data_IF_244491105135
#
_entry.id   IF_244491105135
#
_cell.length_a   1.000
_cell.length_b   1.000
_cell.length_c   1.000
_cell.angle_alpha   90.00
_cell.angle_beta   90.00
_cell.angle_gamma   90.00
#
_symmetry.space_group_name_H-M   'P 1'
#
loop_
_entity.id
_entity.type
_entity.pdbx_description
1 polymer ?
#
# COMPACT_ATOMS: atom_id res chain seq x y z
N UNK A 1 -7.35 -13.26 13.87
CA UNK A 1 -8.32 -12.04 13.25
C UNK A 1 -8.97 -12.45 12.38
N UNK A 2 -9.93 -11.10 12.78
CA UNK A 2 -10.98 -10.78 11.31
C UNK A 2 -9.97 -10.26 9.87
N UNK A 3 -10.50 -11.44 8.84
CA UNK A 3 -9.75 -11.17 7.50
C UNK A 3 -10.53 -9.49 7.33
N UNK A 4 -9.40 -8.75 6.57
CA UNK A 4 -10.02 -7.70 5.72
C UNK A 4 -9.21 -7.29 4.39
N UNK A 5 -9.85 -6.51 4.13
CA UNK A 5 -9.06 -6.01 2.87
C UNK A 5 -8.73 -4.74 2.56
N UNK A 6 -7.41 -4.56 2.64
CA UNK A 6 -6.71 -3.22 2.93
C UNK A 6 -6.30 -2.72 1.86
N UNK A 7 -6.05 -1.57 1.52
CA UNK A 7 -5.85 -0.85 0.38
C UNK A 7 -4.25 0.03 0.79
N UNK A 8 -3.62 -0.39 0.02
CA UNK A 8 -2.01 0.52 0.53
C UNK A 8 -1.62 1.01 -0.24
N UNK A 9 -1.10 3.10 -0.34
CA UNK A 9 -0.06 3.17 -1.32
C UNK A 9 0.57 3.65 -0.40
N UNK A 10 2.30 4.73 -1.09
CA UNK A 10 2.46 5.58 -0.33
C UNK A 10 3.65 6.46 -1.49
N UNK A 11 4.03 7.28 -1.05
CA UNK A 11 5.18 7.63 -2.03
C UNK A 11 6.18 7.35 -2.33
N UNK A 12 7.47 7.82 -3.21
CA UNK A 12 8.61 7.48 -2.65
C UNK A 12 9.37 7.39 -1.82
N UNK A 13 9.02 8.08 -0.86
CA UNK A 13 10.16 7.87 0.25
C UNK A 13 9.33 6.37 1.36
N UNK A 14 8.30 6.35 1.04
CA UNK A 14 7.24 4.84 1.79
C UNK A 14 7.39 3.55 1.38
N UNK A 15 8.61 3.78 0.40
CA UNK A 15 8.20 2.04 -0.17
C UNK A 15 8.70 1.05 0.42
N UNK A 16 10.24 1.21 1.03
CA UNK A 16 10.30 0.25 1.69
C UNK A 16 9.60 -0.05 3.01
N UNK A 17 9.01 0.75 3.87
CA UNK A 17 8.08 0.51 4.86
C UNK A 17 6.73 0.20 4.46
N UNK A 18 6.13 0.83 3.31
CA UNK A 18 4.81 0.34 2.64
C UNK A 18 5.00 -1.44 2.78
N UNK A 19 6.34 -1.97 2.03
CA UNK A 19 6.17 -3.62 1.75
C UNK A 19 6.48 -4.05 2.61
N UNK A 20 7.07 -3.79 4.11
CA UNK A 20 7.34 -4.06 5.17
C UNK A 20 5.72 -4.28 5.99
N UNK A 21 5.01 -3.67 5.76
CA UNK A 21 3.65 -3.48 6.33
C UNK A 21 2.54 -4.87 5.67
N UNK A 22 2.56 -4.40 4.26
CA UNK A 22 1.88 -4.91 3.27
C UNK A 22 2.49 -6.96 3.62
N UNK A 23 3.52 -7.24 3.57
CA UNK A 23 4.22 -8.32 3.93
C UNK A 23 3.87 -8.98 5.31
N UNK A 24 3.86 -7.93 6.29
CA UNK A 24 3.26 -7.99 8.05
C UNK A 24 1.37 -8.35 8.00
N UNK A 25 0.66 -7.51 7.01
CA UNK A 25 -0.36 -7.95 7.17
C UNK A 25 -0.72 -9.20 6.74
N UNK A 26 -0.83 -9.18 5.15
CA UNK A 26 -0.52 -10.54 4.72
C UNK A 26 -0.55 -11.52 5.65
N UNK A 27 0.94 -11.86 6.07
CA UNK A 27 0.63 -13.19 7.06
C UNK A 27 -0.05 -12.79 8.08
N UNK A 28 -0.40 -11.87 8.44
CA UNK A 28 -1.98 -11.33 9.80
C UNK A 28 -2.85 -12.09 9.16
N UNK A 29 -3.09 -12.71 7.60
CA UNK A 29 -4.31 -13.41 7.03
C UNK A 29 -5.14 -11.93 6.06
N UNK A 30 -5.19 -10.67 6.12
CA UNK A 30 -5.09 -9.79 5.34
C UNK A 30 -5.24 -9.70 4.00
N UNK A 31 -6.02 -9.59 3.10
CA UNK A 31 -5.99 -9.05 1.63
C UNK A 31 -5.45 -7.97 1.69
N UNK A 32 -4.33 -7.91 0.18
CA UNK A 32 -3.63 -6.84 0.23
C UNK A 32 -4.20 -6.17 -0.78
N UNK A 33 -4.14 -5.30 -1.54
CA UNK A 33 -3.83 -4.41 -2.28
C UNK A 33 -3.34 -2.98 -2.73
N UNK A 34 -1.93 -3.34 -3.03
CA UNK A 34 -0.86 -2.46 -2.87
C UNK A 34 -1.16 -1.83 -4.12
N UNK A 35 -1.22 -0.07 -4.19
CA UNK A 35 -0.92 0.53 -5.71
C UNK A 35 0.66 0.93 -5.82
N UNK A 36 0.98 0.78 -5.59
CA UNK A 36 2.79 1.24 -5.31
C UNK A 36 3.10 2.38 -4.59
N UNK A 37 4.31 3.35 -4.81
CA UNK A 37 5.01 2.78 -6.24
C UNK A 37 5.21 2.10 -5.44
N UNK A 38 6.49 0.93 -6.75
CA UNK A 38 6.59 0.12 -6.32
C UNK A 38 8.37 0.26 -6.64
N UNK A 39 8.92 1.33 -6.64
CA UNK A 39 10.34 1.76 -7.01
C UNK A 39 10.48 3.04 -6.16
N UNK A 40 11.80 3.78 -5.73
CA UNK A 40 11.76 4.86 -4.97
C UNK A 40 12.41 6.04 -6.16
N UNK A 41 11.69 5.90 -7.55
CA UNK A 41 11.55 6.52 -8.03
C UNK A 41 10.74 8.33 -7.75
N UNK A 42 11.09 9.26 -7.87
CA UNK A 42 10.11 10.47 -7.15
C UNK A 42 8.90 10.21 -7.94
N UNK A 43 7.86 10.67 -7.17
CA UNK A 43 6.34 11.11 -7.37
C UNK A 43 5.90 11.57 -6.84
N UNK A 44 4.22 12.14 -7.12
CA UNK A 44 3.40 12.49 -6.35
C UNK A 44 2.36 12.01 -5.35
N UNK A 45 2.73 12.06 -4.02
CA UNK A 45 1.72 11.09 -3.13
C UNK A 45 -0.05 11.27 -3.64
N UNK A 46 -0.29 12.25 -4.29
CA UNK A 46 -2.15 12.48 -4.07
C UNK A 46 -2.42 11.40 -5.54
N UNK A 47 -1.35 10.98 -5.80
CA UNK A 47 -1.48 10.36 -7.26
C UNK A 47 -1.65 9.16 -6.51
N UNK A 48 -1.49 8.56 -6.08
CA UNK A 48 -1.62 7.26 -5.34
C UNK A 48 -2.32 7.18 -3.71
N UNK A 49 -2.76 8.23 -3.62
CA UNK A 49 -3.56 7.99 -2.46
C UNK A 49 -4.97 8.25 -3.29
N UNK A 50 -4.97 8.80 -4.64
CA UNK A 50 -6.69 8.28 -5.64
C UNK A 50 -6.56 7.04 -5.37
N UNK A 51 -5.74 6.50 -6.01
CA UNK A 51 -6.18 4.83 -6.20
C UNK A 51 -6.34 4.29 -4.98
N UNK A 52 -5.92 4.55 -4.33
CA UNK A 52 -6.70 4.36 -2.54
C UNK A 52 -7.82 4.28 -2.48
N UNK A 53 -8.07 5.35 -2.90
CA UNK A 53 -9.98 5.91 -2.30
C UNK A 53 -10.27 5.33 -3.17
N UNK A 54 -10.16 4.88 -4.54
CA UNK A 54 -11.22 4.38 -5.57
C UNK A 54 -11.52 2.82 -5.70
N UNK A 55 -10.80 2.39 -4.09
CA UNK A 55 -11.30 0.92 -3.24
C UNK A 55 -12.53 1.18 -2.45
N UNK A 56 -12.80 2.24 -2.06
CA UNK A 56 -13.90 2.51 -0.79
C UNK A 56 -15.26 2.47 -1.42
#
# INVERSE_FOLDING_TARGET
MENKKISIASDHAGVSLKEAISDYLSKNGHEIINHGPFNDDSVDYPDYAKKVTDDI
#
